data_IF_228732173315
#
_entry.id   IF_228732173315
#
_cell.length_a   1.000
_cell.length_b   1.000
_cell.length_c   1.000
_cell.angle_alpha   90.00
_cell.angle_beta   90.00
_cell.angle_gamma   90.00
#
_symmetry.space_group_name_H-M   'P 1'
#
loop_
_entity.id
_entity.type
_entity.pdbx_description
1 polymer ?
#
# COMPACT_ATOMS: atom_id res chain seq x y z
N UNK A 1 -14.59 0.84 6.62
CA UNK A 1 -16.01 0.33 5.88
C UNK A 1 -16.05 0.93 4.51
N UNK A 2 -14.84 0.27 3.66
CA UNK A 2 -14.83 0.55 2.31
C UNK A 2 -15.44 -0.74 1.61
N UNK A 3 -16.74 -1.43 2.15
CA UNK A 3 -17.15 -3.02 1.87
C UNK A 3 -18.62 -2.10 0.69
N UNK A 4 -18.77 -0.58 0.99
CA UNK A 4 -20.26 -0.24 1.03
C UNK A 4 -20.56 0.16 -1.02
N UNK A 5 -19.06 0.42 -1.75
CA UNK A 5 -20.20 0.59 -3.23
C UNK A 5 -19.73 -0.44 -4.07
N UNK A 6 -18.56 -1.16 -4.03
CA UNK A 6 -18.48 -2.70 -4.67
C UNK A 6 -19.47 -3.59 -4.39
N UNK A 7 -20.40 -3.95 -3.15
CA UNK A 7 -21.35 -4.92 -2.95
C UNK A 7 -22.56 -3.68 -2.92
N UNK A 8 -22.87 -2.45 -3.66
CA UNK A 8 -23.33 -1.83 -3.84
C UNK A 8 -24.16 -1.72 -4.99
N UNK A 9 -23.30 -2.00 -6.23
CA UNK A 9 -22.81 -2.22 -7.72
C UNK A 9 -23.22 -3.23 -8.06
N UNK A 10 -23.08 -4.65 -7.29
CA UNK A 10 -23.54 -5.96 -7.49
C UNK A 10 -24.94 -5.94 -7.70
N UNK A 11 -25.58 -5.43 -6.73
CA UNK A 11 -27.01 -5.28 -6.80
C UNK A 11 -27.71 -4.49 -8.25
N UNK A 12 -27.25 -3.43 -8.39
CA UNK A 12 -27.50 -2.82 -10.05
C UNK A 12 -27.65 -4.17 -10.97
N UNK A 13 -28.97 -3.65 -11.68
CA UNK A 13 -29.13 -4.86 -12.36
C UNK A 13 -28.23 -4.25 -13.45
N UNK A 14 -28.02 -3.21 -13.98
CA UNK A 14 -26.89 -2.79 -14.95
C UNK A 14 -25.35 -4.03 -14.45
N UNK A 15 -24.83 -3.72 -13.36
CA UNK A 15 -23.32 -4.37 -13.14
C UNK A 15 -23.80 -6.16 -13.25
N UNK A 16 -25.11 -6.40 -12.75
CA UNK A 16 -24.87 -8.11 -13.12
C UNK A 16 -25.13 -8.46 -14.99
N UNK A 17 -25.54 -7.09 -15.51
CA UNK A 17 -25.61 -7.72 -17.00
C UNK A 17 -24.24 -7.31 -17.59
N UNK A 18 -23.45 -6.55 -17.12
CA UNK A 18 -21.90 -6.45 -17.39
C UNK A 18 -21.06 -7.09 -16.87
N UNK A 19 -21.45 -7.72 -15.66
CA UNK A 19 -20.58 -9.07 -15.61
C UNK A 19 -21.17 -10.10 -16.00
N UNK A 20 -22.15 -10.43 -16.99
CA UNK A 20 -22.37 -11.41 -17.30
C UNK A 20 -22.11 -11.59 -18.47
N UNK A 21 -22.10 -10.15 -19.29
CA UNK A 21 -21.35 -10.29 -20.75
C UNK A 21 -20.04 -10.25 -20.50
N UNK A 22 -19.20 -9.95 -19.79
CA UNK A 22 -17.80 -10.32 -19.38
C UNK A 22 -17.00 -11.37 -18.92
N UNK A 23 -17.96 -11.63 -18.38
CA UNK A 23 -17.36 -12.85 -17.95
C UNK A 23 -17.52 -14.02 -19.22
N UNK A 24 -18.79 -13.94 -20.19
CA UNK A 24 -18.78 -15.24 -20.96
C UNK A 24 -17.90 -14.22 -22.03
N UNK A 25 -17.34 -12.76 -22.51
CA UNK A 25 -16.60 -12.87 -23.48
C UNK A 25 -14.99 -13.63 -22.91
N UNK A 26 -14.81 -13.27 -21.54
CA UNK A 26 -13.70 -13.87 -20.95
C UNK A 26 -13.14 -15.20 -20.49
N UNK A 27 -14.13 -16.26 -20.48
CA UNK A 27 -14.54 -17.41 -20.56
C UNK A 27 -15.07 -18.49 -21.34
N UNK A 28 -15.94 -17.63 -22.30
CA UNK A 28 -16.57 -18.34 -22.96
C UNK A 28 -18.21 -18.69 -22.71
N UNK A 29 -18.94 -18.92 -24.04
CA UNK A 29 -20.53 -19.03 -23.66
C UNK A 29 -21.38 -20.24 -22.85
N UNK A 30 -20.59 -20.75 -22.64
CA UNK A 30 -20.92 -22.42 -22.22
C UNK A 30 -20.19 -22.29 -20.77
N UNK A 31 -21.49 -21.65 -20.06
CA UNK A 31 -20.77 -21.94 -18.57
C UNK A 31 -21.83 -22.38 -17.87
N UNK A 32 -21.80 -24.21 -17.30
CA UNK A 32 -22.33 -24.68 -16.75
C UNK A 32 -21.57 -24.95 -15.78
N UNK A 33 -22.82 -25.10 -14.59
CA UNK A 33 -22.01 -25.15 -13.05
C UNK A 33 -20.82 -24.50 -12.75
N UNK A 34 -21.12 -23.25 -12.58
CA UNK A 34 -20.08 -22.51 -12.10
C UNK A 34 -20.91 -21.43 -11.12
N UNK A 35 -20.64 -21.63 -9.53
CA UNK A 35 -21.64 -21.18 -8.75
C UNK A 35 -20.83 -19.90 -8.61
N UNK A 36 -20.00 -18.69 -9.01
CA UNK A 36 -20.00 -17.80 -9.34
C UNK A 36 -20.81 -16.87 -10.17
N UNK A 37 -20.82 -17.60 -11.42
CA UNK A 37 -22.21 -17.40 -12.42
C UNK A 37 -23.25 -17.24 -11.66
N UNK A 38 -23.67 -17.98 -11.45
CA UNK A 38 -25.11 -18.76 -11.22
C UNK A 38 -25.46 -17.26 -9.82
N UNK A 39 -24.43 -17.10 -8.69
CA UNK A 39 -25.32 -17.24 -7.59
C UNK A 39 -25.01 -15.38 -8.48
N UNK A 40 -23.97 -14.67 -8.87
CA UNK A 40 -23.98 -13.29 -9.42
C UNK A 40 -24.99 -12.90 -10.00
N UNK A 41 -25.85 -14.13 -11.17
CA UNK A 41 -26.78 -13.48 -12.32
C UNK A 41 -27.90 -14.14 -11.66
N UNK A 42 -28.46 -14.29 -10.36
CA UNK A 42 -29.37 -14.71 -9.40
C UNK A 42 -29.40 -13.40 -8.35
N UNK A 43 -28.26 -12.48 -8.68
CA UNK A 43 -28.38 -11.43 -7.59
C UNK A 43 -27.60 -11.84 -6.36
N UNK A 44 -26.85 -12.89 -5.87
CA UNK A 44 -26.51 -13.46 -4.71
C UNK A 44 -25.12 -12.55 -4.85
N UNK A 45 -24.85 -12.87 -3.48
CA UNK A 45 -23.31 -12.45 -3.30
C UNK A 45 -22.28 -14.10 -2.95
N UNK A 46 -21.53 -14.09 -3.71
CA UNK A 46 -20.58 -15.18 -3.78
C UNK A 46 -19.15 -14.77 -2.83
N UNK A 47 -18.49 -15.01 -2.11
CA UNK A 47 -17.37 -15.29 -1.46
C UNK A 47 -16.41 -15.01 -2.77
N UNK A 48 -15.28 -13.82 -2.41
CA UNK A 48 -14.49 -14.07 -3.45
C UNK A 48 -14.43 -12.86 -4.46
N UNK A 49 -15.63 -12.73 -4.30
CA UNK A 49 -16.57 -12.25 -5.56
C UNK A 49 -15.50 -10.81 -6.60
N UNK A 50 -15.65 -9.73 -5.26
CA UNK A 50 -13.98 -8.68 -5.54
C UNK A 50 -13.05 -8.93 -6.42
N UNK A 51 -12.50 -10.14 -6.76
CA UNK A 51 -11.55 -11.14 -8.02
C UNK A 51 -12.33 -10.69 -9.23
N UNK A 52 -13.28 -9.99 -9.57
CA UNK A 52 -13.85 -9.96 -10.94
C UNK A 52 -14.58 -8.74 -10.81
N UNK A 53 -14.09 -7.86 -10.19
CA UNK A 53 -14.69 -6.38 -9.81
C UNK A 53 -14.95 -5.72 -11.39
N UNK A 54 -13.73 -6.15 -11.98
CA UNK A 54 -13.50 -5.26 -13.50
C UNK A 54 -14.78 -5.83 -14.62
N UNK A 55 -15.50 -6.66 -14.43
CA UNK A 55 -16.70 -7.01 -15.27
C UNK A 55 -17.91 -6.74 -14.78
N UNK A 56 -18.10 -6.08 -13.67
CA UNK A 56 -19.30 -5.11 -13.14
C UNK A 56 -19.23 -3.60 -13.27
N UNK A 57 -18.30 -3.11 -14.08
CA UNK A 57 -17.71 -2.09 -14.82
C UNK A 57 -17.49 -1.94 -16.06
N UNK A 58 -17.66 -0.90 -16.71
CA UNK A 58 -17.40 -0.48 -17.94
C UNK A 58 -15.89 0.07 -18.35
N UNK A 59 -15.37 0.18 -17.17
CA UNK A 59 -13.68 0.58 -17.25
C UNK A 59 -13.35 0.80 -15.47
N UNK A 60 -12.66 0.42 -15.03
CA UNK A 60 -11.79 0.79 -13.92
C UNK A 60 -11.22 2.06 -13.88
N UNK A 61 -11.42 2.69 -12.64
CA UNK A 61 -10.64 4.04 -12.74
C UNK A 61 -9.20 3.70 -11.85
N UNK A 62 -8.74 4.97 -11.90
CA UNK A 62 -7.50 4.82 -10.73
C UNK A 62 -7.61 5.73 -10.14
N UNK A 63 -6.66 6.27 -8.81
CA UNK A 63 -6.94 6.55 -7.77
C UNK A 63 -7.02 8.28 -8.24
N UNK A 64 -6.13 8.40 -9.15
CA UNK A 64 -5.53 9.75 -10.00
C UNK A 64 -6.62 10.07 -10.72
N UNK A 65 -7.77 9.36 -11.26
CA UNK A 65 -8.66 10.06 -11.88
C UNK A 65 -9.84 10.36 -10.89
N UNK A 66 -9.95 10.26 -9.82
CA UNK A 66 -10.81 11.04 -8.78
C UNK A 66 -10.65 12.51 -8.18
N UNK A 67 -9.12 12.63 -8.34
CA UNK A 67 -8.31 13.67 -7.85
C UNK A 67 -7.89 14.86 -9.11
N UNK A 68 -7.73 15.89 -9.01
CA UNK A 68 -7.40 16.70 -10.22
C UNK A 68 -6.06 16.72 -8.96
N UNK A 69 -5.14 15.43 -9.74
CA UNK A 69 -3.29 15.37 -9.62
C UNK A 69 -2.78 16.11 -10.01
N UNK A 70 -2.05 17.47 -9.48
CA UNK A 70 -0.89 18.35 -10.15
C UNK A 70 0.75 17.67 -10.04
N UNK A 71 0.74 16.99 -9.11
CA UNK A 71 1.75 16.93 -8.93
C UNK A 71 1.66 15.41 -8.30
N UNK A 72 2.87 14.18 -8.15
CA UNK A 72 3.19 12.99 -7.32
C UNK A 72 4.18 13.00 -6.97
N UNK A 73 4.43 12.86 -5.69
CA UNK A 73 5.71 12.52 -4.94
C UNK A 73 6.08 11.08 -4.38
N UNK A 74 7.13 10.55 -4.77
CA UNK A 74 7.39 8.91 -4.52
C UNK A 74 8.88 8.62 -4.46
N UNK A 75 9.30 7.55 -3.77
CA UNK A 75 10.52 7.09 -3.21
C UNK A 75 11.58 6.93 -4.54
N UNK A 76 12.38 6.76 -4.56
CA UNK A 76 13.47 6.59 -5.38
C UNK A 76 13.06 5.21 -5.63
N UNK A 77 13.20 4.17 -5.05
CA UNK A 77 13.10 2.78 -5.33
C UNK A 77 11.73 2.52 -5.85
N UNK A 78 10.51 3.65 -6.40
CA UNK A 78 9.03 3.46 -6.70
C UNK A 78 9.22 2.37 -8.38
N UNK A 79 9.84 2.90 -8.83
CA UNK A 79 10.25 2.05 -10.13
C UNK A 79 10.44 0.62 -9.80
N UNK A 80 11.46 0.69 -8.91
CA UNK A 80 11.81 -1.17 -8.70
C UNK A 80 10.67 -1.36 -7.71
N UNK A 81 10.12 -1.23 -7.35
CA UNK A 81 8.82 -1.48 -6.31
C UNK A 81 7.38 -1.61 -7.85
N UNK A 82 7.39 -1.04 -8.50
CA UNK A 82 6.31 -1.23 -9.13
C UNK A 82 6.40 -2.54 -10.45
N UNK A 83 7.98 -2.74 -10.85
CA UNK A 83 8.52 -3.46 -11.85
C UNK A 83 8.16 -5.19 -10.98
N UNK A 84 8.61 -5.23 -9.49
CA UNK A 84 8.75 -6.54 -8.81
C UNK A 84 6.98 -6.86 -8.68
N UNK A 85 6.16 -5.55 -8.36
CA UNK A 85 4.67 -5.74 -8.16
C UNK A 85 4.09 -6.27 -9.33
N UNK A 86 4.52 -6.15 -10.29
CA UNK A 86 3.77 -6.37 -12.03
C UNK A 86 4.23 -7.73 -12.07
N UNK A 87 5.61 -8.20 -11.68
CA UNK A 87 6.27 -9.63 -11.90
C UNK A 87 4.89 -10.66 -10.68
N UNK A 88 5.05 -10.12 -9.86
CA UNK A 88 4.43 -10.62 -9.09
C UNK A 88 2.99 -10.65 -9.43
N UNK A 89 2.34 -9.99 -9.78
CA UNK A 89 1.00 -9.98 -10.55
C UNK A 89 0.53 -11.46 -11.38
N UNK A 90 1.91 -11.22 -12.49
CA UNK A 90 1.70 -12.18 -13.41
C UNK A 90 2.07 -13.70 -13.18
N UNK A 91 2.98 -13.71 -11.92
CA UNK A 91 2.91 -14.90 -11.73
C UNK A 91 2.03 -16.09 -10.87
N UNK A 92 1.15 -15.18 -10.20
CA UNK A 92 -0.28 -15.09 -9.37
C UNK A 92 -0.78 -15.78 -10.36
N UNK A 93 -0.66 -14.74 -11.28
CA UNK A 93 -1.81 -14.92 -12.53
C UNK A 93 -2.15 -16.42 -13.60
N UNK A 94 -0.58 -16.35 -13.63
CA UNK A 94 -0.20 -17.94 -14.18
C UNK A 94 -0.43 -19.24 -13.39
N UNK A 95 -0.18 -18.84 -12.29
CA UNK A 95 0.05 -20.04 -11.54
C UNK A 95 -1.39 -20.35 -10.92
N UNK A 96 -2.39 -19.60 -10.84
CA UNK A 96 -3.81 -19.89 -10.84
C UNK A 96 -4.29 -19.99 -12.17
N UNK A 97 -3.77 -19.84 -13.03
CA UNK A 97 -4.14 -20.35 -14.65
C UNK A 97 -3.59 -21.92 -15.14
N UNK A 98 -2.46 -21.98 -14.62
CA UNK A 98 -2.44 -23.92 -14.44
C UNK A 98 -3.27 -24.57 -13.66
N UNK A 99 -3.53 -24.35 -12.62
CA UNK A 99 -4.33 -24.77 -11.37
C UNK A 99 -5.63 -24.83 -12.34
N UNK A 100 -6.14 -23.89 -13.00
CA UNK A 100 -7.37 -23.58 -13.37
C UNK A 100 -7.70 -24.98 -14.52
N UNK A 101 -6.70 -25.43 -15.09
CA UNK A 101 -6.53 -26.68 -16.50
C UNK A 101 -6.33 -27.41 -15.79
N UNK A 102 -5.67 -27.46 -14.57
CA UNK A 102 -5.75 -28.85 -13.91
C UNK A 102 -6.88 -29.45 -13.50
N UNK A 103 -7.47 -28.74 -12.43
CA UNK A 103 -8.64 -29.15 -11.62
C UNK A 103 -9.92 -28.87 -12.76
N UNK A 104 -9.75 -28.91 -14.08
CA UNK A 104 -10.74 -29.22 -14.95
C UNK A 104 -10.80 -30.59 -15.38
N UNK A 105 -10.03 -31.15 -15.09
CA UNK A 105 -9.58 -32.66 -15.46
C UNK A 105 -10.49 -33.57 -14.25
N UNK A 106 -10.50 -32.86 -12.71
CA UNK A 106 -11.23 -33.32 -11.35
C UNK A 106 -12.26 -32.96 -11.01
N UNK A 107 -12.83 -32.48 -11.80
CA UNK A 107 -14.60 -31.82 -11.62
C UNK A 107 -14.46 -31.07 -9.93
N UNK A 108 -13.48 -30.33 -9.97
CA UNK A 108 -13.70 -29.15 -9.03
C UNK A 108 -14.13 -28.18 -9.05
N UNK A 109 -14.55 -27.28 -8.23
CA UNK A 109 -14.95 -25.59 -8.53
C UNK A 109 -13.81 -24.76 -9.05
N UNK A 110 -13.98 -24.93 -10.43
CA UNK A 110 -13.02 -23.48 -11.09
C UNK A 110 -13.20 -22.43 -10.53
N UNK A 111 -11.65 -21.75 -10.02
CA UNK A 111 -11.34 -20.89 -10.01
C UNK A 111 -10.92 -19.80 -11.57
N UNK A 112 -11.46 -19.29 -12.35
CA UNK A 112 -11.29 -18.58 -13.47
C UNK A 112 -10.77 -16.98 -13.26
N UNK A 113 -9.14 -16.96 -12.61
CA UNK A 113 -8.45 -15.64 -13.02
C UNK A 113 -8.64 -15.10 -14.72
N UNK A 114 -9.11 -13.46 -14.12
CA UNK A 114 -9.13 -12.91 -15.11
C UNK A 114 -7.34 -12.49 -15.56
N UNK A 115 -7.04 -11.43 -16.66
CA UNK A 115 -6.13 -10.76 -17.15
C UNK A 115 -5.98 -10.06 -16.31
N UNK A 116 -4.44 -9.96 -15.89
CA UNK A 116 -3.83 -8.71 -15.05
C UNK A 116 -4.10 -7.37 -15.37
N UNK A 117 -4.05 -6.93 -16.71
CA UNK A 117 -4.39 -5.66 -17.26
C UNK A 117 -5.85 -5.17 -16.95
N UNK A 118 -6.92 -6.21 -16.42
CA UNK A 118 -8.09 -5.63 -16.38
C UNK A 118 -8.35 -5.40 -14.91
N UNK A 119 -7.64 -5.77 -13.76
CA UNK A 119 -7.42 -5.16 -12.67
C UNK A 119 -6.41 -4.30 -12.13
N UNK A 120 -5.23 -4.79 -12.91
CA UNK A 120 -4.05 -3.51 -12.24
C UNK A 120 -3.49 -2.67 -13.46
N UNK A 121 -3.01 -1.43 -12.99
CA UNK A 121 -1.81 -0.89 -13.96
C UNK A 121 -0.63 -1.76 -14.68
N UNK A 122 -0.49 -1.72 -15.96
CA UNK A 122 0.77 -2.56 -16.14
C UNK A 122 1.62 -1.21 -15.96
N UNK A 123 3.25 -1.53 -16.51
CA UNK A 123 4.14 -0.80 -16.18
C UNK A 123 3.84 0.78 -17.33
N UNK A 124 3.31 0.61 -18.80
CA UNK A 124 2.77 1.20 -19.63
C UNK A 124 2.25 2.53 -18.89
N UNK A 125 0.99 1.86 -18.44
CA UNK A 125 0.04 2.40 -17.65
C UNK A 125 0.69 3.50 -16.40
N UNK A 126 1.28 3.00 -16.09
CA UNK A 126 2.18 3.61 -14.65
C UNK A 126 3.23 5.19 -15.64
N UNK A 127 4.02 4.50 -16.38
CA UNK A 127 4.42 5.52 -16.81
C UNK A 127 3.65 6.57 -17.43
N UNK A 128 2.03 6.13 -18.10
CA UNK A 128 1.40 7.37 -18.38
C UNK A 128 0.63 8.56 -17.41
N UNK A 129 1.16 8.05 -16.55
CA UNK A 129 0.48 8.19 -14.91
C UNK A 129 1.62 9.09 -14.72
N UNK A 130 3.07 9.06 -14.92
CA UNK A 130 4.33 9.61 -14.25
C UNK A 130 4.77 10.96 -15.40
N UNK A 131 4.09 10.69 -16.71
CA UNK A 131 4.18 11.48 -17.52
C UNK A 131 2.98 12.84 -17.91
N UNK A 132 1.91 12.26 -17.05
CA UNK A 132 0.66 13.04 -16.65
C UNK A 132 0.83 14.16 -16.13
N UNK A 133 1.98 14.27 -14.92
CA UNK A 133 1.47 14.51 -13.80
C UNK A 133 3.63 15.61 -13.27
N UNK A 134 3.29 16.57 -12.56
CA UNK A 134 4.49 16.87 -12.06
C UNK A 134 5.04 15.89 -11.02
N UNK A 135 6.04 15.03 -11.60
CA UNK A 135 6.63 13.77 -10.96
C UNK A 135 8.10 13.61 -10.18
N UNK A 136 8.06 13.99 -8.74
CA UNK A 136 8.97 14.09 -7.77
C UNK A 136 9.66 12.72 -7.15
N UNK A 137 10.71 12.54 -7.35
CA UNK A 137 11.36 11.18 -6.55
C UNK A 137 12.19 11.72 -5.74
N UNK A 138 12.02 11.16 -4.33
CA UNK A 138 12.68 11.60 -2.80
C UNK A 138 14.01 10.81 -3.03
N UNK A 139 15.07 10.94 -3.05
CA UNK A 139 16.33 10.18 -2.26
C UNK A 139 16.77 10.28 -1.28
N UNK A 140 17.48 9.28 -0.40
CA UNK A 140 18.21 9.69 0.99
C UNK A 140 20.10 10.56 0.01
N UNK A 141 20.08 10.18 -0.92
CA UNK A 141 21.04 9.89 -1.44
C UNK A 141 21.21 11.58 -2.49
N UNK A 142 22.52 11.95 -3.01
CA UNK A 142 22.49 12.98 -3.60
C UNK A 142 22.27 11.80 -5.05
N UNK A 143 21.54 12.43 -6.33
CA UNK A 143 21.89 11.99 -7.17
C UNK A 143 22.69 12.23 -7.78
N UNK A 144 23.62 11.61 -8.15
CA UNK A 144 24.94 11.44 -9.51
C UNK A 144 24.37 12.65 -10.92
N UNK A 145 25.20 13.66 -11.37
CA UNK A 145 25.02 14.20 -12.37
C UNK A 145 24.90 12.83 -13.48
N UNK A 146 23.67 12.63 -14.12
CA UNK A 146 23.69 11.64 -15.34
C UNK A 146 23.16 12.53 -16.78
N UNK A 147 23.57 12.30 -17.77
CA UNK A 147 22.88 13.11 -18.87
C UNK A 147 21.24 12.64 -19.33
N UNK A 148 20.93 11.67 -18.56
CA UNK A 148 19.24 11.28 -18.24
C UNK A 148 18.57 12.05 -17.81
N UNK A 149 19.17 12.68 -16.32
CA UNK A 149 18.62 13.85 -15.62
C UNK A 149 18.91 15.54 -16.21
N UNK A 150 17.78 15.73 -17.28
CA UNK A 150 17.67 17.32 -17.56
C UNK A 150 17.32 18.67 -16.40
N UNK A 151 16.68 17.95 -15.36
CA UNK A 151 16.42 18.97 -14.30
C UNK A 151 16.30 18.55 -13.18
N UNK A 152 18.00 18.44 -12.78
CA UNK A 152 17.69 17.75 -11.47
C UNK A 152 17.51 18.95 -10.30
N UNK A 153 17.09 19.23 -9.61
CA UNK A 153 16.73 20.47 -8.21
C UNK A 153 17.52 19.60 -6.77
N UNK A 154 18.30 19.76 -6.53
CA UNK A 154 18.53 18.99 -5.25
C UNK A 154 18.37 20.05 -4.48
N UNK A 155 17.29 19.74 -3.14
CA UNK A 155 16.62 20.68 -2.24
C UNK A 155 17.08 19.95 -0.92
N UNK A 156 18.35 20.38 -0.05
CA UNK A 156 18.25 20.05 1.23
C UNK A 156 16.39 19.81 2.08
N UNK A 157 16.19 18.84 2.32
CA UNK A 157 15.05 18.66 3.42
C UNK A 157 15.37 19.14 4.88
N UNK A 158 16.33 19.33 5.20
CA UNK A 158 16.42 19.73 6.56
C UNK A 158 16.68 18.51 7.69
N UNK A 159 16.20 17.13 7.16
CA UNK A 159 15.93 16.11 7.78
C UNK A 159 17.61 15.41 8.19
N UNK A 160 17.41 15.41 9.22
CA UNK A 160 18.87 14.25 9.71
C UNK A 160 18.19 13.06 10.24
N UNK A 161 19.11 12.24 9.97
CA UNK A 161 18.86 10.60 10.50
C UNK A 161 18.03 10.67 11.74
N UNK A 162 17.39 10.04 12.17
CA UNK A 162 16.94 9.61 13.67
C UNK A 162 17.85 9.02 14.20
N UNK A 163 17.22 9.37 15.52
CA UNK A 163 17.93 8.23 16.70
C UNK A 163 17.99 6.51 16.73
N UNK A 164 19.08 6.32 15.70
CA UNK A 164 19.29 4.63 16.34
C UNK A 164 19.97 4.09 17.55
N UNK A 165 18.82 3.33 18.04
CA UNK A 165 19.27 2.61 19.36
C UNK A 165 19.82 1.38 18.98
N UNK A 166 20.24 0.73 17.84
CA UNK A 166 20.40 -0.84 17.55
C UNK A 166 21.75 -1.27 18.32
N UNK A 167 22.73 0.00 18.30
CA UNK A 167 24.01 -0.30 19.20
C UNK A 167 23.45 -0.51 20.22
N UNK A 168 22.99 0.75 21.24
CA UNK A 168 22.67 0.61 22.50
C UNK A 168 21.32 -0.62 22.70
N UNK A 169 20.54 -1.37 22.20
CA UNK A 169 19.77 -2.28 22.51
C UNK A 169 20.79 -3.48 22.59
N UNK A 170 21.81 -3.87 21.60
CA UNK A 170 22.75 -4.80 21.51
C UNK A 170 24.04 -5.15 22.41
N UNK A 171 24.29 -3.63 23.34
CA UNK A 171 25.18 -3.68 23.97
C UNK A 171 24.76 -4.35 25.25
N UNK A 172 25.09 -5.25 26.02
CA UNK A 172 25.18 -5.94 27.11
C UNK A 172 25.42 -4.12 28.30
N UNK A 173 26.33 -3.31 28.06
CA UNK A 173 27.29 -2.71 29.23
C UNK A 173 26.45 -1.29 28.98
N UNK A 174 25.50 -1.01 28.51
CA UNK A 174 24.58 0.48 28.00
C UNK A 174 23.15 -0.17 28.31
N UNK A 175 22.72 0.64 29.39
CA UNK A 175 21.34 1.04 29.66
C UNK A 175 20.34 1.94 29.04
N UNK A 176 19.97 1.41 27.92
CA UNK A 176 19.03 2.32 27.04
C UNK A 176 18.27 3.38 27.79
N UNK A 177 17.77 3.12 28.67
CA UNK A 177 17.06 4.57 28.91
C UNK A 177 17.94 5.27 29.95
N UNK A 178 19.05 5.16 29.91
CA UNK A 178 20.23 5.88 30.57
C UNK A 178 20.65 7.09 29.49
N UNK A 179 21.07 6.17 28.24
CA UNK A 179 21.14 6.78 26.60
C UNK A 179 20.45 7.43 26.38
N UNK A 180 19.49 7.02 26.60
CA UNK A 180 17.88 8.06 25.82
C UNK A 180 17.67 8.92 26.61
N UNK A 181 17.84 9.04 28.34
CA UNK A 181 17.67 10.45 28.55
C UNK A 181 19.04 11.01 28.69
N UNK A 182 20.40 10.73 27.82
CA UNK A 182 21.42 11.43 27.88
C UNK A 182 21.16 12.52 26.43
N UNK A 183 20.33 11.67 25.45
CA UNK A 183 20.07 12.62 24.28
C UNK A 183 19.29 13.16 24.55
N UNK A 184 18.28 12.71 25.23
CA UNK A 184 16.62 13.72 25.15
C UNK A 184 17.84 15.35 25.93
N UNK A 185 18.72 14.70 26.95
CA UNK A 185 18.92 16.46 27.43
C UNK A 185 19.77 16.96 26.87
N UNK A 186 20.55 16.44 25.85
CA UNK A 186 21.36 16.96 24.53
C UNK A 186 20.18 17.96 23.85
N UNK A 187 19.70 17.42 23.51
CA UNK A 187 18.47 17.94 22.62
C UNK A 187 18.00 19.07 23.03
N UNK A 188 17.45 19.21 24.35
CA UNK A 188 17.17 20.30 25.21
C UNK A 188 17.34 21.66 25.72
N UNK A 189 19.19 20.95 25.79
CA UNK A 189 20.01 22.08 26.15
C UNK A 189 21.06 22.79 24.51
N UNK A 190 19.90 21.76 23.59
CA UNK A 190 20.27 23.10 21.88
C UNK A 190 19.00 23.88 21.73
N UNK A 191 18.18 23.62 22.80
CA UNK A 191 16.69 24.54 22.45
C UNK A 191 16.37 23.74 21.54
N UNK A 192 16.03 22.39 21.29
CA UNK A 192 15.08 21.42 21.05
C UNK A 192 13.76 21.01 21.86
N UNK A 193 12.41 21.06 20.99
CA UNK A 193 11.57 20.09 21.82
C UNK A 193 11.58 18.63 21.48
N UNK A 194 11.55 17.82 22.79
CA UNK A 194 11.71 16.91 22.29
C UNK A 194 9.99 16.13 22.82
N UNK A 195 9.76 14.94 21.37
CA UNK A 195 8.05 14.59 21.70
C UNK A 195 8.56 13.00 21.96
N UNK A 196 7.91 12.22 22.79
CA UNK A 196 7.89 10.60 22.79
C UNK A 196 6.33 10.45 22.81
N UNK A 197 6.34 9.53 21.68
CA UNK A 197 4.83 9.21 21.44
C UNK A 197 4.73 7.40 22.36
N UNK A 198 3.41 7.43 22.63
CA UNK A 198 2.93 5.97 22.62
C UNK A 198 1.94 5.35 22.23
N UNK A 199 2.13 3.66 21.85
CA UNK A 199 0.91 3.62 21.56
C UNK A 199 -0.43 3.29 22.42
N UNK A 200 -0.28 3.49 23.95
CA UNK A 200 -1.34 3.72 24.86
C UNK A 200 -1.06 4.44 25.90
N UNK A 201 -2.00 4.85 26.21
CA UNK A 201 -1.83 5.19 28.38
C UNK A 201 -0.61 4.65 29.06
N UNK A 202 -1.33 3.52 28.65
CA UNK A 202 -0.24 2.38 29.71
C UNK A 202 1.21 2.45 29.42
N UNK A 203 1.24 2.43 27.84
CA UNK A 203 3.09 2.13 27.71
C UNK A 203 3.31 3.61 27.41
N UNK A 204 2.56 5.00 27.57
CA UNK A 204 3.09 6.52 27.31
C UNK A 204 3.51 6.34 29.27
N UNK A 205 2.70 5.54 30.36
CA UNK A 205 3.11 6.17 31.74
C UNK A 205 4.51 5.32 32.06
N UNK A 206 4.09 3.76 31.73
CA UNK A 206 5.25 2.96 31.71
C UNK A 206 6.75 3.66 31.38
N UNK A 207 6.80 4.33 30.36
CA UNK A 207 7.62 4.91 29.39
C UNK A 207 8.43 6.47 30.85
N UNK A 208 7.37 7.30 30.71
CA UNK A 208 7.76 8.09 31.89
C UNK A 208 8.47 7.80 32.57
N UNK A 209 7.77 7.05 33.46
CA UNK A 209 7.92 6.15 34.92
C UNK A 209 9.75 5.66 35.00
N UNK A 210 10.00 4.73 33.90
CA UNK A 210 11.37 4.14 33.11
C UNK A 210 12.00 5.45 32.68
N UNK A 211 11.62 6.84 32.31
CA UNK A 211 12.73 7.56 32.10
C UNK A 211 13.32 8.55 33.52
N UNK A 212 11.81 9.17 34.40
CA UNK A 212 12.43 9.43 35.76
C UNK A 212 13.05 8.52 36.75
N UNK A 213 13.16 7.23 36.40
CA UNK A 213 13.98 6.32 37.55
C UNK A 213 15.45 6.75 36.54
N UNK A 214 15.66 6.76 35.60
CA UNK A 214 16.83 6.78 35.18
C UNK A 214 17.25 8.64 34.68
N UNK A 215 16.57 9.30 35.43
CA UNK A 215 17.06 10.70 35.58
C UNK A 215 16.57 11.85 34.63
N UNK A 216 15.42 11.80 34.19
CA UNK A 216 14.45 12.69 33.71
C UNK A 216 13.25 13.39 34.32
N UNK A 217 13.60 14.55 35.37
CA UNK A 217 12.64 15.03 36.25
C UNK A 217 11.56 15.73 35.57
N UNK A 218 11.83 16.16 34.58
CA UNK A 218 10.84 17.02 33.59
C UNK A 218 9.96 16.48 32.63
N UNK A 219 8.90 15.72 32.44
CA UNK A 219 8.15 15.17 31.98
C UNK A 219 6.40 15.40 32.09
N UNK A 220 6.03 16.19 30.62
CA UNK A 220 4.75 16.54 30.53
C UNK A 220 4.02 15.99 29.78
N UNK A 221 2.68 15.68 30.33
CA UNK A 221 2.01 14.57 29.34
C UNK A 221 0.97 15.60 28.56
N UNK A 222 1.29 15.50 27.65
CA UNK A 222 0.48 16.23 26.48
C UNK A 222 -0.64 15.12 25.86
N UNK A 223 -2.06 15.46 25.94
CA UNK A 223 -2.91 15.26 24.94
C UNK A 223 -3.51 15.04 23.57
N UNK A 224 -2.29 16.31 23.26
CA UNK A 224 -2.57 17.01 21.59
C UNK A 224 -0.96 17.91 21.91
N UNK A 225 -1.21 17.54 20.55
CA UNK A 225 0.32 18.63 19.49
C UNK A 225 0.29 19.98 20.24
N UNK A 226 -1.08 20.51 20.19
CA UNK A 226 -1.42 21.66 20.08
C UNK A 226 -1.11 22.80 21.46
#
# INVERSE_FOLDING_TARGET
PLYSSAASDVYKRQGIELFRKGYRANFGAHISNDPLYDAITDGRRHAGMEHWLPLFHEQLETITDHFAVTAISADSEINNLVNARCELVDDYYQSRKSLHQHKAEDGGVLYRPLPPGLLYLDIEGWEAIKHSVDFYEFSQFDIPDSPDVTDKKVTSSGTSAGLDLVEARNSKEINIFEYLVKVIKENILNNRRVVLSGFSTGSRDRLSTLLQENGLDSIENALSFD
#
